data_IF_596667276122
#
_entry.id   IF_596667276122
#
_cell.length_a   1.000
_cell.length_b   1.000
_cell.length_c   1.000
_cell.angle_alpha   90.00
_cell.angle_beta   90.00
_cell.angle_gamma   90.00
#
_symmetry.space_group_name_H-M   'P 1'
#
loop_
_entity.id
_entity.type
_entity.pdbx_description
1 polymer ?
#
# COMPACT_ATOMS: atom_id res chain seq x y z
N UNK A 1 -1.74 14.22 10.24
CA UNK A 1 -1.82 13.01 9.96
C UNK A 1 -3.06 11.79 10.12
N UNK A 2 -3.04 11.02 9.19
CA UNK A 2 -3.87 9.91 9.65
C UNK A 2 -3.19 8.35 9.78
N UNK A 3 -3.72 7.59 10.39
CA UNK A 3 -3.12 6.20 10.27
C UNK A 3 -3.95 5.08 10.39
N UNK A 4 -3.78 3.87 9.31
CA UNK A 4 -4.87 3.04 9.11
C UNK A 4 -4.23 2.45 9.69
N UNK A 5 -4.80 1.30 10.57
CA UNK A 5 -4.69 -0.12 11.66
C UNK A 5 -5.60 -0.90 11.18
N UNK A 6 -5.72 -2.27 10.85
CA UNK A 6 -6.66 -3.14 10.27
C UNK A 6 -7.57 -3.84 12.04
N UNK A 7 -8.28 -4.10 11.75
CA UNK A 7 -9.41 -4.22 13.26
C UNK A 7 -8.42 -5.60 13.58
N UNK A 8 -7.94 -6.36 13.20
CA UNK A 8 -7.43 -7.38 13.81
C UNK A 8 -5.74 -7.26 14.02
N UNK A 9 -5.12 -6.13 14.37
CA UNK A 9 -4.15 -5.88 14.55
C UNK A 9 -3.99 -6.08 16.04
N UNK A 10 -2.56 -6.21 16.64
CA UNK A 10 -2.22 -5.86 18.15
C UNK A 10 -1.05 -4.96 17.90
N UNK A 11 -1.08 -3.73 18.29
CA UNK A 11 -0.27 -2.64 18.40
C UNK A 11 0.75 -3.31 19.85
N UNK A 12 2.04 -3.38 20.10
CA UNK A 12 3.22 -3.04 20.97
C UNK A 12 4.08 -2.29 20.77
N UNK A 13 3.82 -1.04 20.68
CA UNK A 13 5.14 0.06 20.32
C UNK A 13 3.89 1.03 20.20
N UNK A 14 4.69 1.96 20.75
CA UNK A 14 4.09 3.92 20.70
C UNK A 14 3.83 4.26 18.92
N UNK A 15 2.78 4.25 18.79
CA UNK A 15 1.92 4.38 17.58
C UNK A 15 2.56 6.41 16.81
N UNK A 16 2.94 7.15 18.15
CA UNK A 16 3.54 8.27 17.81
C UNK A 16 4.83 7.94 17.05
N UNK A 17 6.14 7.20 16.62
CA UNK A 17 7.01 6.67 15.93
C UNK A 17 6.29 6.68 14.35
N UNK A 18 4.84 5.90 14.15
CA UNK A 18 4.70 6.55 12.83
C UNK A 18 3.95 8.14 12.50
N UNK A 19 3.74 8.71 13.81
CA UNK A 19 2.63 9.80 13.54
C UNK A 19 3.99 11.00 12.95
N UNK A 20 5.45 10.71 13.36
CA UNK A 20 6.31 11.51 13.38
C UNK A 20 7.21 11.04 12.60
N UNK A 21 7.21 9.89 11.39
CA UNK A 21 7.91 9.33 10.38
C UNK A 21 8.13 10.06 9.16
N UNK A 22 9.28 10.63 8.79
CA UNK A 22 9.25 11.11 7.99
C UNK A 22 9.03 10.53 6.68
N UNK A 23 7.76 10.76 5.92
CA UNK A 23 7.22 10.15 4.74
C UNK A 23 8.12 10.61 3.29
N UNK A 24 9.21 11.87 3.47
CA UNK A 24 10.29 12.28 2.18
C UNK A 24 9.06 12.76 1.26
N UNK A 25 8.45 13.82 1.77
CA UNK A 25 7.24 14.49 0.65
C UNK A 25 6.50 13.64 0.11
N UNK A 26 6.24 12.19 0.67
CA UNK A 26 4.62 11.52 -0.03
C UNK A 26 3.91 11.34 0.39
N UNK A 27 2.79 11.46 0.16
CA UNK A 27 1.31 11.28 0.53
C UNK A 27 0.87 10.24 1.61
N UNK A 28 1.53 8.78 1.22
CA UNK A 28 0.99 7.59 1.27
C UNK A 28 2.52 6.85 1.87
N UNK A 29 2.36 5.95 3.05
CA UNK A 29 3.58 4.58 3.27
C UNK A 29 3.12 3.75 3.41
N UNK A 30 3.10 2.79 3.26
CA UNK A 30 2.93 1.60 3.76
C UNK A 30 4.04 0.64 3.59
N UNK A 31 3.36 -0.57 4.03
CA UNK A 31 4.27 -1.53 4.83
C UNK A 31 4.49 -2.41 3.79
N UNK A 32 6.20 -3.11 3.38
CA UNK A 32 6.15 -3.71 2.19
C UNK A 32 5.81 -5.53 2.40
N UNK A 33 5.51 -6.36 1.81
CA UNK A 33 5.60 -7.79 2.30
C UNK A 33 6.86 -8.26 2.69
N UNK A 34 6.53 -9.17 3.45
CA UNK A 34 7.95 -10.12 4.48
C UNK A 34 8.40 -10.93 3.05
N UNK A 35 9.91 -10.80 3.15
CA UNK A 35 10.11 -11.96 2.03
C UNK A 35 11.47 -12.91 2.71
N UNK A 36 11.05 -12.92 3.79
CA UNK A 36 11.93 -13.83 5.23
C UNK A 36 11.39 -15.15 5.35
N UNK A 37 10.97 -15.60 4.70
CA UNK A 37 10.50 -17.05 4.70
C UNK A 37 10.42 -17.73 3.25
N UNK A 38 11.42 -18.40 2.70
CA UNK A 38 11.42 -19.23 1.67
C UNK A 38 10.44 -20.34 1.45
N UNK A 39 10.12 -20.79 2.20
CA UNK A 39 8.97 -22.08 2.09
C UNK A 39 7.77 -21.32 1.71
N UNK A 40 7.22 -20.13 1.85
CA UNK A 40 6.08 -19.68 1.26
C UNK A 40 6.40 -18.61 0.18
N UNK A 41 7.62 -19.21 -1.04
CA UNK A 41 8.08 -18.52 -2.18
C UNK A 41 6.72 -18.65 -3.15
N UNK A 42 6.66 -20.46 -3.21
CA UNK A 42 5.34 -20.67 -3.96
C UNK A 42 4.20 -19.94 -3.97
N UNK A 43 3.83 -19.08 -2.82
CA UNK A 43 2.43 -18.56 -3.08
C UNK A 43 2.53 -16.65 -2.90
N UNK A 44 4.15 -16.83 -3.53
CA UNK A 44 4.50 -15.26 -3.66
C UNK A 44 3.96 -14.63 -5.37
N UNK A 45 2.95 -15.01 -5.46
CA UNK A 45 2.55 -14.54 -6.73
C UNK A 45 3.07 -12.72 -7.74
N UNK A 46 3.39 -12.49 -6.58
CA UNK A 46 3.68 -10.69 -7.17
C UNK A 46 5.16 -10.75 -7.65
N UNK A 47 6.03 -11.95 -7.52
CA UNK A 47 6.94 -12.28 -7.65
C UNK A 47 7.09 -12.70 -9.10
N UNK A 48 6.13 -12.95 -9.76
CA UNK A 48 6.45 -13.63 -11.32
C UNK A 48 5.23 -12.70 -12.08
N UNK A 49 5.04 -13.27 -12.98
CA UNK A 49 4.13 -12.67 -14.45
C UNK A 49 4.22 -11.35 -14.58
N UNK A 50 2.50 -11.14 -14.65
CA UNK A 50 2.52 -9.21 -14.81
C UNK A 50 2.91 -8.49 -13.78
N UNK A 51 2.25 -8.97 -12.35
CA UNK A 51 2.93 -8.09 -11.09
C UNK A 51 4.60 -7.51 -10.95
N UNK A 52 5.58 -8.65 -11.24
CA UNK A 52 6.45 -8.41 -11.36
C UNK A 52 7.27 -7.38 -12.67
N UNK A 53 6.54 -7.92 -13.62
CA UNK A 53 6.76 -6.73 -14.77
C UNK A 53 6.18 -5.00 -14.38
N UNK A 54 5.22 -5.26 -14.23
CA UNK A 54 4.50 -3.85 -13.99
C UNK A 54 5.32 -2.97 -12.16
N UNK A 55 5.77 -3.93 -10.91
CA UNK A 55 6.05 -3.34 -10.40
C UNK A 55 7.52 -2.86 -10.38
N UNK A 56 8.06 -3.28 -11.55
CA UNK A 56 9.57 -2.45 -11.89
C UNK A 56 10.85 -2.53 -11.19
N UNK A 57 10.57 -3.59 -10.20
CA UNK A 57 11.26 -3.86 -8.33
C UNK A 57 11.12 -2.76 -7.47
N UNK A 58 9.58 -2.39 -7.79
CA UNK A 58 9.40 -1.58 -6.65
C UNK A 58 8.40 -2.79 -5.67
N UNK A 59 8.68 -2.77 -4.00
CA UNK A 59 8.03 -3.70 -3.63
C UNK A 59 6.70 -3.93 -3.50
N UNK A 60 5.78 -5.04 -3.39
CA UNK A 60 4.50 -5.18 -3.45
C UNK A 60 3.98 -4.91 -1.65
N UNK A 61 2.80 -4.07 -1.49
CA UNK A 61 2.72 -3.22 -0.26
C UNK A 61 1.55 -4.04 0.05
N UNK A 62 1.40 -4.10 1.67
CA UNK A 62 0.08 -4.44 2.77
C UNK A 62 -0.71 -3.26 3.10
N UNK A 63 -2.02 -3.38 2.74
CA UNK A 63 -3.10 -2.21 2.74
C UNK A 63 -3.17 -2.10 4.53
N UNK A 64 -2.97 -3.60 5.44
CA UNK A 64 -3.51 -3.81 6.68
C UNK A 64 -2.53 -2.56 7.58
N UNK A 65 -1.43 -2.08 7.08
CA UNK A 65 -1.04 -0.58 8.26
C UNK A 65 -0.55 0.11 7.25
N UNK A 66 -1.15 1.84 7.15
CA UNK A 66 -0.42 2.87 6.23
C UNK A 66 -0.45 4.20 7.12
N UNK A 67 0.27 4.77 6.68
CA UNK A 67 0.07 6.35 6.90
C UNK A 67 -0.13 7.03 5.59
N UNK A 68 -0.67 8.15 6.51
CA UNK A 68 -1.05 9.47 5.21
C UNK A 68 -1.27 10.55 6.29
N UNK A 69 -0.34 11.34 4.98
CA UNK A 69 0.21 12.75 5.21
C UNK A 69 -1.02 13.26 4.40
N UNK A 70 -2.27 13.67 5.09
CA UNK A 70 -3.15 14.55 4.99
C UNK A 70 -3.24 15.91 3.72
N UNK A 71 -2.15 16.88 4.28
CA UNK A 71 -1.37 17.68 4.21
C UNK A 71 -1.41 17.04 2.75
N UNK A 72 -0.31 16.54 2.63
CA UNK A 72 0.36 16.44 1.39
C UNK A 72 -0.30 15.44 0.19
N UNK A 73 -1.33 14.92 0.34
CA UNK A 73 -2.23 14.12 -0.27
C UNK A 73 -3.19 15.23 -1.14
N UNK A 74 -3.68 15.85 0.06
CA UNK A 74 -4.71 17.21 -0.72
C UNK A 74 -3.87 17.64 -1.72
N UNK A 75 -2.72 18.46 -1.34
CA UNK A 75 -1.70 19.17 -2.10
C UNK A 75 -1.41 18.82 -3.35
N UNK A 76 -0.86 17.35 -3.46
CA UNK A 76 -0.96 16.87 -4.51
C UNK A 76 -2.08 15.60 -5.91
N UNK A 77 -3.54 16.32 -4.98
CA UNK A 77 -4.40 15.55 -5.67
C UNK A 77 -4.47 14.05 -5.89
N UNK A 78 -3.96 13.27 -4.77
CA UNK A 78 -3.72 12.44 -5.05
C UNK A 78 -4.56 11.04 -5.42
N UNK A 79 -5.60 11.61 -3.97
CA UNK A 79 -6.65 11.18 -4.13
C UNK A 79 -7.81 11.47 -5.51
N UNK A 80 -7.72 12.25 -6.62
CA UNK A 80 -8.87 12.42 -7.39
C UNK A 80 -7.66 11.40 -8.44
N UNK A 81 -6.54 11.13 -8.66
CA UNK A 81 -5.72 10.21 -9.28
C UNK A 81 -5.82 9.21 -8.97
N UNK A 82 -5.85 8.40 -7.75
CA UNK A 82 -6.48 7.25 -7.38
C UNK A 82 -8.20 6.82 -7.79
N UNK A 83 -8.96 8.15 -7.87
CA UNK A 83 -10.38 7.84 -8.85
C UNK A 83 -10.44 7.72 -9.80
N UNK A 84 -9.38 7.93 -10.38
CA UNK A 84 -8.83 8.18 -12.25
C UNK A 84 -8.84 6.85 -12.45
N UNK A 85 -7.75 6.12 -11.92
CA UNK A 85 -6.98 4.86 -11.97
C UNK A 85 -8.56 4.06 -11.75
N UNK A 86 -8.66 3.71 -10.49
CA UNK A 86 -10.45 3.31 -10.58
C UNK A 86 -11.36 3.09 -11.89
N UNK A 87 -11.92 4.17 -11.77
CA UNK A 87 -12.67 4.22 -12.82
C UNK A 87 -12.37 3.59 -14.26
N UNK A 88 -11.01 3.54 -14.61
CA UNK A 88 -10.81 3.11 -15.91
C UNK A 88 -10.59 1.42 -15.32
N UNK A 89 -10.21 0.82 -14.42
CA UNK A 89 -10.05 -0.40 -13.81
C UNK A 89 -11.01 -1.00 -13.90
N UNK A 90 -11.65 -0.40 -13.51
CA UNK A 90 -13.50 -1.01 -12.68
C UNK A 90 -14.25 -1.42 -13.52
N UNK A 91 -14.03 -1.53 -15.17
CA UNK A 91 -14.86 -1.82 -16.04
C UNK A 91 -14.48 -3.20 -16.46
N UNK A 92 -13.31 -3.72 -16.31
CA UNK A 92 -13.21 -5.28 -16.01
C UNK A 92 -13.17 -5.60 -14.38
N UNK A 93 -14.10 -6.70 -14.27
CA UNK A 93 -14.52 -7.21 -12.76
C UNK A 93 -13.57 -8.10 -12.06
N UNK A 94 -12.35 -8.32 -13.28
CA UNK A 94 -11.34 -9.12 -12.85
C UNK A 94 -9.96 -8.69 -12.23
N UNK A 95 -10.16 -7.03 -12.80
CA UNK A 95 -8.98 -6.31 -12.81
C UNK A 95 -8.76 -6.15 -11.34
N UNK A 96 -9.72 -5.46 -10.44
CA UNK A 96 -9.02 -5.42 -8.98
C UNK A 96 -9.66 -6.23 -8.16
N UNK A 97 -8.52 -7.17 -8.10
CA UNK A 97 -8.82 -8.48 -6.83
C UNK A 97 -9.30 -8.20 -5.57
N UNK A 98 -8.22 -7.35 -4.88
CA UNK A 98 -8.41 -6.60 -3.42
C UNK A 98 -8.28 -4.83 -3.76
N UNK A 99 -9.30 -4.34 -3.83
CA UNK A 99 -8.48 -2.44 -4.78
C UNK A 99 -7.84 -1.94 -3.57
N UNK A 100 -8.21 -2.27 -2.09
CA UNK A 100 -7.65 -1.55 -1.28
C UNK A 100 -5.56 -1.42 -1.31
N UNK A 101 -5.28 -2.24 -1.86
CA UNK A 101 -4.04 -2.73 -1.85
C UNK A 101 -3.09 -2.96 -3.51
#
# INVERSE_FOLDING_TARGET
>A
MVIFVDADQIVRTDMGELYDMNLKGRPLAYTPFCDNNREMDGYRFWRQGFWKDHLRGRPYHISALYVVDLKKFRETAAGDNLRVFYETLSKDPNSLANLDQ
#
